data_IF_990399357922
#
_entry.id   IF_990399357922
#
_cell.length_a   1.000
_cell.length_b   1.000
_cell.length_c   1.000
_cell.angle_alpha   90.00
_cell.angle_beta   90.00
_cell.angle_gamma   90.00
#
_symmetry.space_group_name_H-M   'P 1'
#
loop_
_entity.id
_entity.type
_entity.pdbx_description
1 polymer ?
#
# COMPACT_ATOMS: atom_id res chain seq x y z
N UNK A 1 4.81 12.38 -4.10
CA UNK A 1 5.01 12.94 -3.34
C UNK A 1 4.68 11.55 -1.96
N UNK A 2 5.38 11.35 -0.58
CA UNK A 2 4.72 10.93 0.35
C UNK A 2 3.26 11.65 1.18
N UNK A 3 2.36 11.11 1.60
CA UNK A 3 0.81 11.36 2.13
C UNK A 3 1.43 12.27 3.71
N UNK A 4 2.37 11.64 4.12
CA UNK A 4 2.37 12.51 5.41
C UNK A 4 3.05 13.92 5.27
N UNK A 5 3.84 14.26 4.09
CA UNK A 5 4.56 15.38 4.19
C UNK A 5 3.57 16.41 3.11
N UNK A 6 2.07 15.93 2.71
CA UNK A 6 1.27 16.38 1.78
C UNK A 6 0.43 17.05 3.42
N UNK A 7 0.42 16.13 4.37
CA UNK A 7 -0.65 16.92 6.01
C UNK A 7 0.38 17.67 6.50
N UNK A 8 1.70 17.31 6.38
CA UNK A 8 2.60 17.89 7.07
C UNK A 8 2.92 19.89 6.77
N UNK A 9 2.81 20.09 5.26
CA UNK A 9 2.22 21.53 4.39
C UNK A 9 0.85 22.09 4.68
N UNK A 10 0.00 20.77 4.95
CA UNK A 10 -1.13 21.68 5.08
C UNK A 10 -1.42 22.29 6.50
N UNK A 11 -0.60 21.50 7.77
CA UNK A 11 -0.88 21.66 8.70
C UNK A 11 0.05 22.92 9.03
N UNK A 12 1.29 23.22 8.41
CA UNK A 12 1.66 24.75 8.54
C UNK A 12 0.61 25.54 7.76
N UNK A 13 0.43 25.54 6.55
CA UNK A 13 -0.75 26.31 6.25
C UNK A 13 -1.92 26.82 7.31
N UNK A 14 -2.67 25.99 8.08
CA UNK A 14 -3.36 26.10 9.27
C UNK A 14 -2.66 26.49 10.05
N UNK A 15 -1.33 26.37 11.01
CA UNK A 15 -0.84 26.99 11.75
C UNK A 15 -0.31 28.41 11.33
N UNK A 16 -0.46 28.81 10.28
CA UNK A 16 0.07 30.06 9.68
C UNK A 16 1.52 30.63 9.65
N UNK A 17 2.36 29.00 9.47
CA UNK A 17 3.99 29.15 9.14
C UNK A 17 3.94 29.59 8.03
N UNK A 18 3.18 29.07 6.89
CA UNK A 18 3.31 29.45 5.66
C UNK A 18 1.89 29.76 4.49
N UNK A 19 2.14 30.24 3.39
CA UNK A 19 1.30 30.89 2.57
C UNK A 19 0.49 29.64 1.30
N UNK A 20 -0.87 29.90 1.45
CA UNK A 20 -1.84 28.82 0.39
C UNK A 20 -0.82 28.80 -0.89
N UNK A 21 -0.08 29.90 -1.55
CA UNK A 21 0.46 30.02 -2.39
C UNK A 21 2.07 29.54 -2.52
N UNK A 22 2.84 29.28 -1.19
CA UNK A 22 3.71 28.96 -0.14
C UNK A 22 3.27 26.99 -0.84
N UNK A 23 2.44 26.47 -0.41
CA UNK A 23 2.02 25.10 -0.35
C UNK A 23 1.65 25.25 -1.62
N UNK A 24 0.37 25.48 -2.49
CA UNK A 24 0.63 25.20 -3.95
C UNK A 24 1.74 25.39 -4.65
N UNK A 25 2.71 25.88 -4.48
CA UNK A 25 4.18 25.42 -5.30
C UNK A 25 4.55 24.08 -4.66
N UNK A 26 4.88 24.61 -3.03
CA UNK A 26 5.70 23.02 -2.64
C UNK A 26 4.78 21.41 -3.03
N UNK A 27 3.06 22.11 -3.20
CA UNK A 27 2.49 20.59 -3.14
C UNK A 27 2.36 20.29 -4.79
N UNK A 28 2.84 21.35 -5.42
CA UNK A 28 2.33 20.90 -7.00
C UNK A 28 1.12 21.12 -7.13
N UNK A 29 0.17 21.72 -6.70
CA UNK A 29 -1.37 21.67 -6.74
C UNK A 29 -1.80 23.24 -7.21
N UNK A 30 -3.33 23.42 -7.56
CA UNK A 30 -3.78 24.80 -7.33
C UNK A 30 -4.38 25.55 -6.05
N UNK A 31 -4.06 26.52 -5.89
CA UNK A 31 -4.56 27.15 -4.74
C UNK A 31 -5.97 26.43 -4.04
N UNK A 32 -7.10 26.37 -5.21
CA UNK A 32 -8.02 25.82 -5.05
C UNK A 32 -8.16 24.15 -4.62
N UNK A 33 -7.21 23.46 -5.01
CA UNK A 33 -6.94 22.20 -4.06
C UNK A 33 -6.05 22.17 -2.63
N UNK A 34 -5.36 23.46 -2.52
CA UNK A 34 -4.74 23.41 -1.28
C UNK A 34 -5.54 24.02 -0.31
N UNK A 35 -6.85 24.55 -0.71
CA UNK A 35 -8.56 25.22 0.19
C UNK A 35 -9.14 23.99 0.23
N UNK A 36 -9.26 22.75 -0.61
CA UNK A 36 -9.97 21.54 -0.12
C UNK A 36 -9.18 20.77 0.66
N UNK A 37 -7.81 20.99 0.76
CA UNK A 37 -7.19 19.85 1.60
C UNK A 37 -7.02 20.38 2.72
N UNK A 38 -7.27 21.53 3.05
CA UNK A 38 -7.47 22.37 4.26
C UNK A 38 -8.61 22.11 4.91
N UNK A 39 -9.90 22.22 4.38
CA UNK A 39 -11.64 21.81 4.34
C UNK A 39 -11.39 20.20 5.13
N UNK A 40 -10.79 19.40 4.52
CA UNK A 40 -10.41 17.99 4.50
C UNK A 40 -9.85 18.06 6.04
N UNK A 41 -8.61 18.24 6.03
CA UNK A 41 -7.89 18.27 7.06
C UNK A 41 -8.96 19.20 9.05
N UNK A 42 -9.46 20.01 8.32
CA UNK A 42 -10.73 20.27 9.47
C UNK A 42 -11.60 19.68 9.96
N UNK A 43 -12.06 18.88 8.92
CA UNK A 43 -13.64 17.88 9.08
C UNK A 43 -12.69 17.05 9.37
N UNK A 44 -11.84 15.86 9.14
CA UNK A 44 -11.30 14.87 9.73
C UNK A 44 -9.76 14.30 10.01
N UNK A 45 -9.12 15.55 10.30
CA UNK A 45 -7.73 15.63 10.37
C UNK A 45 -6.64 14.84 9.69
N UNK A 46 -5.93 13.93 10.79
CA UNK A 46 -4.75 13.51 9.80
C UNK A 46 -5.65 12.35 8.80
N UNK A 47 -6.81 11.97 8.71
CA UNK A 47 -7.06 10.86 8.33
C UNK A 47 -7.90 10.82 7.36
N UNK A 48 -7.92 12.46 6.76
CA UNK A 48 -8.52 12.77 5.39
C UNK A 48 -7.56 12.57 3.97
N UNK A 49 -5.86 12.23 4.78
CA UNK A 49 -5.22 12.07 3.47
C UNK A 49 -4.41 10.71 3.27
N UNK A 50 -5.24 9.86 4.39
CA UNK A 50 -4.67 8.61 4.28
C UNK A 50 -5.36 8.04 2.65
N UNK A 51 -4.57 7.39 1.41
CA UNK A 51 -5.30 7.23 0.47
C UNK A 51 -6.52 6.03 0.91
N UNK A 52 -7.22 6.27 0.08
CA UNK A 52 -8.84 5.46 0.16
C UNK A 52 -8.50 3.77 -0.24
N UNK A 53 -7.50 3.20 -0.62
CA UNK A 53 -6.58 1.84 -0.86
C UNK A 53 -6.13 1.84 0.40
N UNK A 54 -5.38 2.47 1.35
CA UNK A 54 -4.80 1.92 2.42
C UNK A 54 -5.17 1.32 2.86
N UNK A 55 -4.77 -0.19 3.58
CA UNK A 55 -4.96 -1.08 4.19
C UNK A 55 -6.24 -1.88 3.73
N UNK A 56 -6.62 -1.49 2.54
CA UNK A 56 -7.95 -2.46 1.19
C UNK A 56 -6.97 -3.49 0.25
N UNK A 57 -7.19 -4.87 0.66
CA UNK A 57 -6.74 -5.84 0.27
C UNK A 57 -7.83 -6.04 -1.05
N UNK A 58 -6.96 -6.41 -2.14
CA UNK A 58 -7.42 -6.71 -3.71
C UNK A 58 -8.00 -7.43 -3.81
N UNK A 59 -9.23 -7.88 -4.34
CA UNK A 59 -10.18 -8.98 -4.44
C UNK A 59 -9.22 -9.93 -5.38
N UNK A 60 -8.25 -9.82 -5.84
CA UNK A 60 -7.30 -10.70 -6.66
C UNK A 60 -6.20 -11.50 -5.75
N UNK A 61 -5.83 -10.93 -4.12
CA UNK A 61 -4.77 -11.01 -3.47
C UNK A 61 -5.39 -12.36 -2.77
N UNK A 62 -4.39 -13.19 -2.97
CA UNK A 62 -4.02 -14.55 -2.61
C UNK A 62 -4.52 -14.45 -0.85
N UNK A 63 -5.53 -15.45 -0.21
CA UNK A 63 -5.65 -15.29 1.04
C UNK A 63 -4.71 -15.59 1.78
N UNK A 64 -4.66 -15.31 3.41
CA UNK A 64 -3.72 -15.43 4.26
C UNK A 64 -3.47 -16.57 4.61
N UNK A 65 -4.35 -17.21 4.44
CA UNK A 65 -4.19 -18.50 5.07
C UNK A 65 -4.01 -19.57 3.88
N UNK A 66 -3.88 -19.52 2.42
CA UNK A 66 -2.99 -19.98 1.70
C UNK A 66 -1.84 -19.39 1.45
N UNK A 67 -1.40 -18.40 1.64
CA UNK A 67 -0.20 -17.51 1.73
C UNK A 67 0.85 -18.58 2.95
N UNK A 68 -0.05 -18.57 4.01
CA UNK A 68 0.84 -19.49 5.14
C UNK A 68 1.08 -20.96 4.93
N UNK A 69 0.23 -21.31 4.04
CA UNK A 69 0.07 -22.79 3.96
C UNK A 69 0.99 -23.03 2.89
N UNK A 70 0.99 -22.10 2.08
CA UNK A 70 2.14 -22.21 0.83
C UNK A 70 3.78 -22.55 1.79
N UNK A 71 3.89 -21.06 2.48
CA UNK A 71 5.43 -20.62 3.34
C UNK A 71 4.98 -22.08 4.22
N UNK A 72 4.47 -22.98 4.59
CA UNK A 72 4.78 -24.12 5.57
C UNK A 72 5.14 -24.70 4.96
N UNK A 73 4.39 -25.33 3.74
CA UNK A 73 4.79 -26.42 2.54
C UNK A 73 6.18 -26.38 2.30
N UNK A 74 6.63 -24.97 1.87
CA UNK A 74 7.83 -24.80 1.57
C UNK A 74 8.90 -25.16 2.09
N UNK A 75 8.88 -24.72 3.95
CA UNK A 75 9.51 -24.85 4.78
C UNK A 75 9.69 -26.12 5.29
N UNK A 76 8.56 -27.07 5.28
CA UNK A 76 8.95 -28.66 5.86
C UNK A 76 9.07 -29.99 4.89
N UNK A 77 8.64 -29.81 3.57
CA UNK A 77 8.94 -30.77 2.72
C UNK A 77 9.15 -29.98 1.32
N UNK A 78 9.74 -28.70 0.73
CA UNK A 78 10.19 -28.97 -0.41
C UNK A 78 11.29 -27.50 0.00
N UNK A 79 12.07 -27.44 1.12
CA UNK A 79 13.17 -26.85 1.43
C UNK A 79 14.28 -26.55 0.41
N UNK A 80 14.46 -27.84 0.20
CA UNK A 80 15.61 -27.87 -1.30
C UNK A 80 15.29 -27.59 -2.04
N UNK A 81 13.79 -27.18 -2.33
CA UNK A 81 13.59 -27.03 -3.99
C UNK A 81 13.88 -25.83 -4.21
N UNK A 82 13.88 -25.84 -5.51
CA UNK A 82 13.74 -23.99 -6.63
C UNK A 82 12.13 -23.86 -6.85
N UNK A 83 11.98 -22.68 -6.82
CA UNK A 83 10.70 -22.26 -6.70
C UNK A 83 10.25 -22.60 -8.24
N UNK A 84 10.25 -22.48 -8.54
CA UNK A 84 9.96 -23.51 -10.35
C UNK A 84 9.10 -24.52 -10.32
N UNK A 85 10.35 -25.71 -9.65
CA UNK A 85 10.22 -27.24 -9.47
C UNK A 85 8.58 -27.03 -7.96
N UNK A 86 8.61 -25.96 -6.97
CA UNK A 86 8.14 -25.56 -5.89
C UNK A 86 6.40 -25.25 -6.85
N UNK A 87 6.51 -24.39 -7.43
CA UNK A 87 5.85 -24.14 -8.11
C UNK A 87 4.21 -25.03 -8.80
N UNK A 88 4.95 -26.09 -10.07
CA UNK A 88 4.64 -27.19 -10.46
C UNK A 88 4.05 -28.12 -9.64
N UNK A 89 4.58 -28.66 -8.37
CA UNK A 89 4.23 -29.14 -7.08
C UNK A 89 3.33 -28.60 -6.34
N UNK A 90 3.12 -27.04 -6.44
CA UNK A 90 2.29 -26.59 -5.59
C UNK A 90 0.44 -26.96 -6.85
N UNK A 91 1.06 -26.80 -8.13
CA UNK A 91 -0.54 -26.91 -8.95
C UNK A 91 -1.07 -28.62 -9.18
N UNK A 92 -0.11 -29.40 -9.13
CA UNK A 92 -0.31 -30.69 -9.09
C UNK A 92 -0.69 -31.34 -7.82
N UNK A 93 0.06 -31.10 -6.71
CA UNK A 93 -1.02 -31.81 -5.56
C UNK A 93 -1.42 -30.96 -4.89
N UNK A 94 -1.09 -29.81 -4.42
CA UNK A 94 -2.25 -28.94 -3.58
C UNK A 94 -3.22 -27.92 -4.16
N UNK A 95 -3.72 -28.54 -5.62
CA UNK A 95 -4.37 -27.59 -6.54
C UNK A 95 -4.18 -26.27 -6.57
N UNK A 96 -3.21 -25.25 -6.06
CA UNK A 96 -2.77 -24.22 -5.51
C UNK A 96 -1.97 -23.89 -6.95
N UNK A 97 -3.06 -22.30 -7.70
CA UNK A 97 -2.22 -21.86 -8.77
C UNK A 97 -1.63 -20.30 -8.01
N UNK A 98 -0.53 -20.37 -8.17
CA UNK A 98 0.15 -18.81 -7.67
C UNK A 98 1.34 -18.83 -9.11
N UNK A 99 1.56 -17.57 -9.46
CA UNK A 99 2.45 -17.11 -10.32
C UNK A 99 3.82 -17.61 -9.71
N UNK A 100 4.97 -17.37 -10.47
CA UNK A 100 6.22 -17.57 -10.30
C UNK A 100 6.63 -16.65 -9.32
N UNK A 101 6.43 -15.06 -9.94
CA UNK A 101 7.01 -14.00 -9.11
C UNK A 101 6.16 -13.88 -7.60
N UNK A 102 5.00 -14.86 -8.07
CA UNK A 102 4.50 -14.25 -5.88
C UNK A 102 5.33 -14.91 -5.28
N UNK A 103 5.77 -16.26 -5.82
CA UNK A 103 6.59 -17.12 -5.16
C UNK A 103 7.98 -16.67 -4.71
N UNK A 104 8.24 -15.93 -5.59
CA UNK A 104 9.56 -14.83 -5.20
C UNK A 104 9.33 -13.25 -4.38
N UNK A 105 8.22 -13.39 -4.09
CA UNK A 105 7.74 -12.29 -3.44
C UNK A 105 7.66 -12.65 -1.42
N UNK A 106 7.96 -13.87 -1.22
CA UNK A 106 8.30 -14.20 -0.17
C UNK A 106 10.06 -14.01 0.23
#
# INVERSE_FOLDING_TARGET
MNEKKRMEIIKDVIDQKITKESASIKLCQTIRNVNILINKYKKNGYIAFIHKNTGRLSCRRISSDISQKIIKLYKDEFCDYNYKHFQEKLLENYNIKVSYTYLLSF
#
